data_IF_766360080784
#
_entry.id   IF_766360080784
#
_cell.length_a   1.000
_cell.length_b   1.000
_cell.length_c   1.000
_cell.angle_alpha   90.00
_cell.angle_beta   90.00
_cell.angle_gamma   90.00
#
_symmetry.space_group_name_H-M   'P 1'
#
loop_
_entity.id
_entity.type
_entity.pdbx_description
1 polymer ?
#
# COMPACT_ATOMS: atom_id res chain seq x y z
N UNK A 1 40.45 -11.40 -13.95
CA UNK A 1 39.22 -10.45 -13.97
C UNK A 1 38.67 -11.39 -14.55
N UNK A 2 37.24 -11.62 -13.03
CA UNK A 2 35.96 -12.35 -13.67
C UNK A 2 34.74 -11.57 -14.43
N UNK A 3 34.48 -11.65 -15.10
CA UNK A 3 33.69 -10.30 -15.68
C UNK A 3 32.37 -10.05 -15.14
N UNK A 4 31.94 -9.08 -14.43
CA UNK A 4 30.83 -8.77 -13.78
C UNK A 4 29.77 -8.99 -14.57
N UNK A 5 29.53 -9.45 -15.30
CA UNK A 5 28.52 -9.71 -15.82
C UNK A 5 27.27 -9.45 -15.46
N UNK A 6 26.75 -7.98 -15.01
CA UNK A 6 25.65 -7.86 -14.71
C UNK A 6 24.57 -8.67 -15.58
N UNK A 7 23.79 -9.86 -14.97
CA UNK A 7 22.65 -10.71 -15.54
C UNK A 7 21.54 -9.84 -16.28
N UNK A 8 21.09 -9.97 -17.21
CA UNK A 8 20.41 -9.01 -18.39
C UNK A 8 19.02 -9.69 -17.55
N UNK A 9 18.72 -8.66 -17.03
CA UNK A 9 17.26 -8.85 -16.44
C UNK A 9 16.05 -9.40 -17.69
N UNK A 10 16.21 -11.14 -17.66
CA UNK A 10 15.33 -11.68 -18.57
C UNK A 10 13.79 -11.78 -17.62
N UNK A 11 13.16 -11.05 -18.07
CA UNK A 11 11.56 -11.11 -18.06
C UNK A 11 10.80 -12.44 -18.32
N UNK A 12 11.88 -13.34 -19.08
CA UNK A 12 11.51 -14.50 -19.15
C UNK A 12 12.41 -15.75 -19.33
N UNK A 13 12.06 -17.18 -19.33
CA UNK A 13 13.35 -18.39 -19.14
C UNK A 13 13.54 -18.31 -20.30
N UNK A 14 14.95 -18.85 -21.06
CA UNK A 14 15.47 -18.95 -21.92
C UNK A 14 15.13 -19.33 -23.34
N UNK A 15 13.79 -20.82 -22.86
CA UNK A 15 12.88 -20.98 -23.62
C UNK A 15 11.47 -20.88 -23.11
N UNK A 16 10.40 -20.83 -24.55
CA UNK A 16 9.17 -19.97 -23.88
C UNK A 16 8.31 -20.57 -24.95
N UNK A 17 8.11 -21.88 -25.38
CA UNK A 17 7.42 -22.30 -26.35
C UNK A 17 6.48 -22.68 -25.77
N UNK A 18 6.54 -23.69 -24.77
CA UNK A 18 5.22 -24.27 -23.75
C UNK A 18 4.26 -23.11 -23.20
N UNK A 19 5.37 -22.14 -22.44
CA UNK A 19 4.58 -20.98 -21.62
C UNK A 19 3.75 -20.16 -22.46
N UNK A 20 4.20 -19.83 -23.63
CA UNK A 20 3.84 -19.53 -24.77
C UNK A 20 2.27 -19.53 -25.50
N UNK A 21 2.52 -21.06 -25.69
CA UNK A 21 1.62 -21.77 -26.01
C UNK A 21 0.17 -22.02 -25.18
N UNK A 22 0.46 -22.17 -23.96
CA UNK A 22 -0.21 -22.37 -22.90
C UNK A 22 -0.94 -21.10 -22.03
N UNK A 23 -0.17 -20.18 -22.20
CA UNK A 23 -0.63 -18.40 -21.89
C UNK A 23 -1.91 -18.10 -22.59
N UNK A 24 -1.28 -18.68 -24.44
CA UNK A 24 -2.36 -17.87 -25.81
C UNK A 24 -3.56 -19.04 -25.14
N UNK A 25 -3.64 -20.32 -24.73
CA UNK A 25 -4.64 -20.63 -24.77
C UNK A 25 -5.55 -20.70 -23.46
N UNK A 26 -4.80 -20.48 -22.55
CA UNK A 26 -5.56 -19.62 -20.70
C UNK A 26 -6.06 -18.36 -21.39
N UNK A 27 -5.79 -17.47 -22.59
CA UNK A 27 -5.91 -15.85 -22.53
C UNK A 27 -7.55 -16.42 -23.44
N UNK A 28 -7.72 -17.23 -24.52
CA UNK A 28 -8.75 -17.91 -25.49
C UNK A 28 -9.85 -18.50 -24.33
N UNK A 29 -9.87 -18.97 -22.96
CA UNK A 29 -10.16 -19.58 -21.97
C UNK A 29 -10.96 -18.83 -20.86
N UNK A 30 -9.99 -17.35 -20.71
CA UNK A 30 -10.60 -16.86 -19.91
C UNK A 30 -11.88 -16.14 -19.70
N UNK A 31 -12.25 -16.24 -18.20
CA UNK A 31 -13.69 -15.39 -18.00
C UNK A 31 -13.05 -14.36 -17.36
N UNK A 32 -13.06 -13.02 -17.93
CA UNK A 32 -12.93 -11.71 -17.12
C UNK A 32 -13.47 -11.80 -15.58
N UNK A 33 -12.96 -11.33 -14.80
CA UNK A 33 -13.57 -11.27 -13.17
C UNK A 33 -14.83 -9.70 -13.40
N UNK A 34 -15.93 -10.65 -12.86
CA UNK A 34 -16.88 -9.12 -12.55
C UNK A 34 -16.35 -8.24 -11.90
N UNK A 35 -16.89 -7.13 -12.18
CA UNK A 35 -16.46 -5.78 -11.95
C UNK A 35 -17.91 -5.43 -10.65
N UNK A 36 -17.80 -5.75 -9.58
CA UNK A 36 -18.67 -5.90 -8.12
C UNK A 36 -18.19 -4.82 -7.50
N UNK A 37 -17.08 -4.55 -6.81
CA UNK A 37 -16.83 -3.38 -6.01
C UNK A 37 -16.68 -2.48 -6.70
N UNK A 38 -17.01 -0.78 -6.46
CA UNK A 38 -17.15 0.33 -6.33
C UNK A 38 -16.10 1.40 -5.49
N UNK A 39 -15.78 2.05 -5.80
CA UNK A 39 -14.93 3.00 -5.17
C UNK A 39 -15.72 4.53 -5.28
N UNK A 40 -15.77 5.48 -4.51
CA UNK A 40 -16.38 7.03 -4.90
C UNK A 40 -14.84 7.53 -4.72
N UNK A 41 -14.61 8.16 -5.59
CA UNK A 41 -12.82 9.37 -5.24
C UNK A 41 -13.84 10.44 -5.12
N UNK A 42 -13.19 11.09 -4.25
CA UNK A 42 -13.56 12.70 -4.26
C UNK A 42 -12.01 13.29 -4.99
N UNK A 43 -12.16 14.01 -5.92
CA UNK A 43 -10.72 14.82 -6.15
C UNK A 43 -10.29 16.10 -5.53
N UNK A 44 -9.13 16.29 -5.62
CA UNK A 44 -8.92 17.77 -4.55
C UNK A 44 -9.67 18.69 -5.05
N UNK A 45 -10.22 19.23 -6.61
CA UNK A 45 -10.97 20.19 -7.20
C UNK A 45 -12.53 20.67 -6.43
N UNK A 46 -12.72 19.17 -5.97
CA UNK A 46 -13.81 18.73 -5.58
C UNK A 46 -15.09 17.87 -5.90
N UNK A 47 -14.38 17.99 -7.31
CA UNK A 47 -15.33 16.87 -7.79
C UNK A 47 -15.23 15.46 -7.24
N UNK A 48 -16.29 14.66 -7.96
CA UNK A 48 -16.76 13.36 -7.51
C UNK A 48 -16.78 12.06 -8.47
N UNK A 49 -16.38 11.23 -8.48
CA UNK A 49 -16.51 10.20 -9.71
C UNK A 49 -16.70 8.69 -8.88
N UNK A 50 -17.03 7.87 -9.66
CA UNK A 50 -17.32 6.46 -9.27
C UNK A 50 -16.93 5.47 -10.37
N UNK A 51 -16.18 4.53 -10.35
CA UNK A 51 -15.49 3.20 -10.80
C UNK A 51 -15.83 1.81 -10.32
N UNK A 52 -16.39 1.25 -11.07
CA UNK A 52 -16.16 -0.56 -10.61
C UNK A 52 -15.15 -1.00 -10.85
N UNK A 53 -14.82 -2.40 -9.85
CA UNK A 53 -13.46 -2.55 -10.00
C UNK A 53 -13.92 -4.38 -9.36
N UNK A 54 -12.58 -5.26 -9.92
CA UNK A 54 -12.65 -6.59 -9.11
C UNK A 54 -11.62 -6.82 -8.45
N UNK A 55 -12.16 -6.90 -7.53
CA UNK A 55 -10.57 -7.05 -6.08
C UNK A 55 -9.73 -7.97 -6.52
N UNK A 56 -8.50 -8.35 -5.66
CA UNK A 56 -7.58 -9.76 -5.97
C UNK A 56 -8.05 -11.03 -5.96
N UNK A 57 -8.77 -10.79 -5.19
CA UNK A 57 -9.76 -12.07 -4.66
C UNK A 57 -10.77 -12.52 -6.08
N UNK A 58 -11.34 -11.75 -6.28
CA UNK A 58 -12.05 -11.67 -8.02
C UNK A 58 -11.45 -12.36 -8.80
N UNK A 59 -10.31 -11.46 -9.05
CA UNK A 59 -9.41 -11.98 -10.53
C UNK A 59 -8.52 -13.54 -10.12
N UNK A 60 -7.99 -13.65 -8.82
CA UNK A 60 -7.65 -14.76 -8.81
C UNK A 60 -7.92 -15.99 -8.49
N UNK A 61 -9.95 -15.87 -8.49
CA UNK A 61 -11.18 -16.82 -8.63
C UNK A 61 -11.45 -17.09 -9.61
N UNK A 62 -11.73 -15.94 -10.76
CA UNK A 62 -11.59 -15.75 -11.98
C UNK A 62 -10.97 -16.73 -12.74
N UNK A 63 -9.33 -16.59 -12.56
CA UNK A 63 -8.09 -17.15 -13.42
C UNK A 63 -8.06 -18.18 -13.14
N UNK A 64 -8.40 -18.88 -11.73
CA UNK A 64 -7.90 -20.03 -11.09
C UNK A 64 -8.59 -21.69 -12.00
N UNK A 65 -9.45 -21.92 -12.63
CA UNK A 65 -9.63 -22.73 -13.43
C UNK A 65 -8.75 -22.91 -14.55
N UNK A 66 -8.65 -21.58 -15.61
CA UNK A 66 -8.19 -21.97 -16.70
C UNK A 66 -6.38 -22.09 -16.89
N UNK A 67 -6.13 -21.26 -15.59
CA UNK A 67 -4.55 -21.59 -15.12
C UNK A 67 -4.30 -23.15 -14.51
N UNK A 68 -5.31 -23.73 -13.97
CA UNK A 68 -5.09 -25.14 -13.77
C UNK A 68 -5.18 -25.64 -15.03
N UNK A 69 -6.01 -25.95 -16.15
CA UNK A 69 -5.91 -26.36 -17.21
C UNK A 69 -4.61 -26.17 -17.98
N UNK A 70 -4.61 -24.95 -18.32
CA UNK A 70 -3.23 -24.71 -19.22
C UNK A 70 -1.96 -25.32 -18.26
N UNK A 71 -1.57 -25.94 -16.97
CA UNK A 71 -0.33 -25.87 -16.07
C UNK A 71 0.22 -24.97 -15.84
N UNK A 72 -0.62 -23.77 -15.44
CA UNK A 72 0.01 -22.13 -15.33
C UNK A 72 -0.46 -21.96 -13.51
N UNK A 73 0.62 -20.99 -13.18
CA UNK A 73 0.68 -20.45 -12.11
C UNK A 73 1.10 -19.43 -11.79
N UNK A 74 1.08 -18.58 -10.71
CA UNK A 74 0.89 -17.17 -10.21
C UNK A 74 1.89 -16.76 -9.18
N UNK A 75 3.16 -16.54 -8.96
CA UNK A 75 3.51 -15.97 -7.60
C UNK A 75 3.93 -14.60 -7.60
N UNK A 76 3.88 -14.36 -6.33
CA UNK A 76 4.31 -12.63 -5.83
C UNK A 76 4.97 -12.65 -4.84
N UNK A 77 5.92 -12.33 -5.46
CA UNK A 77 7.75 -12.57 -4.41
C UNK A 77 7.45 -10.96 -4.14
N UNK A 78 7.88 -10.20 -2.93
CA UNK A 78 8.09 -9.16 -2.23
C UNK A 78 10.01 -9.15 -2.15
N UNK A 79 10.94 -8.72 -3.02
CA UNK A 79 12.27 -8.53 -2.29
C UNK A 79 12.87 -7.17 -2.78
N UNK A 80 13.98 -6.82 -2.26
CA UNK A 80 14.29 -5.59 -2.27
C UNK A 80 13.90 -4.64 -2.70
N UNK A 81 12.80 -4.35 -2.22
CA UNK A 81 11.65 -3.09 -2.38
C UNK A 81 10.87 -3.50 -3.83
N UNK A 82 11.20 -4.25 -4.55
CA UNK A 82 10.30 -5.02 -5.70
C UNK A 82 9.02 -5.61 -4.94
N UNK A 83 8.11 -5.54 -5.72
CA UNK A 83 6.85 -6.59 -6.26
C UNK A 83 7.02 -7.20 -7.53
N UNK A 84 7.85 -8.74 -7.14
CA UNK A 84 8.23 -9.72 -8.59
C UNK A 84 6.98 -10.57 -8.60
N UNK A 85 6.17 -10.34 -9.74
CA UNK A 85 5.17 -11.52 -10.35
C UNK A 85 5.43 -12.27 -11.14
N UNK A 86 5.68 -13.71 -10.92
CA UNK A 86 6.21 -14.71 -11.90
C UNK A 86 4.77 -15.71 -12.25
N UNK A 87 4.76 -15.58 -13.64
CA UNK A 87 4.04 -16.82 -14.04
C UNK A 87 4.99 -17.55 -14.63
N UNK A 88 4.25 -19.38 -14.22
CA UNK A 88 5.37 -20.15 -14.48
C UNK A 88 4.64 -21.47 -15.00
N UNK A 89 5.08 -22.46 -15.74
CA UNK A 89 4.21 -23.46 -16.66
C UNK A 89 5.22 -24.72 -15.80
N UNK A 90 4.11 -25.33 -15.65
CA UNK A 90 4.93 -26.94 -15.46
C UNK A 90 5.95 -27.55 -16.27
N UNK A 91 6.24 -26.88 -17.56
CA UNK A 91 7.58 -27.62 -18.19
C UNK A 91 8.78 -26.74 -17.56
N UNK A 92 8.15 -25.72 -16.73
CA UNK A 92 9.83 -24.97 -15.92
C UNK A 92 10.18 -23.20 -16.53
N UNK A 93 9.16 -23.49 -17.92
CA UNK A 93 9.35 -22.04 -18.67
C UNK A 93 8.02 -21.06 -17.70
N UNK A 94 8.91 -19.76 -17.73
CA UNK A 94 8.13 -18.48 -17.19
C UNK A 94 8.28 -17.61 -18.01
N UNK A 95 7.71 -16.71 -17.37
CA UNK A 95 7.11 -15.26 -17.39
C UNK A 95 7.57 -14.19 -15.81
N UNK A 96 8.02 -13.08 -15.90
CA UNK A 96 8.71 -12.34 -15.26
C UNK A 96 7.73 -10.82 -15.15
N UNK A 97 7.26 -10.14 -14.26
CA UNK A 97 7.44 -8.89 -14.16
C UNK A 97 7.72 -8.38 -12.89
N UNK A 98 8.85 -7.21 -12.56
CA UNK A 98 8.91 -6.13 -11.55
C UNK A 98 7.97 -5.59 -11.36
N UNK A 99 7.78 -4.65 -10.18
CA UNK A 99 7.23 -3.40 -9.79
C UNK A 99 7.94 -2.89 -8.78
N UNK A 100 8.29 -1.32 -8.81
CA UNK A 100 9.16 -0.68 -7.75
C UNK A 100 7.80 -0.63 -6.64
N UNK A 101 8.01 -1.28 -5.29
CA UNK A 101 7.15 -0.82 -4.24
C UNK A 101 7.58 1.03 -3.76
N UNK A 102 6.50 1.34 -2.91
CA UNK A 102 6.33 3.20 -2.65
C UNK A 102 7.41 2.86 -1.45
N UNK A 103 8.04 4.02 -1.08
CA UNK A 103 8.86 3.94 0.03
C UNK A 103 7.87 3.82 1.16
N UNK A 104 8.83 2.57 2.37
CA UNK A 104 7.79 2.36 3.46
C UNK A 104 7.51 3.42 4.17
N UNK A 105 6.49 3.39 4.37
CA UNK A 105 6.00 4.67 5.61
C UNK A 105 5.98 4.27 6.65
N UNK A 106 5.97 4.64 7.74
CA UNK A 106 5.62 4.54 9.15
C UNK A 106 3.75 3.88 9.60
N UNK A 107 3.20 4.14 8.50
CA UNK A 107 1.85 4.20 8.45
C UNK A 107 1.37 2.58 7.90
N UNK A 108 1.67 1.76 7.94
CA UNK A 108 1.61 0.34 7.92
C UNK A 108 0.66 -0.33 7.04
N UNK A 109 -0.61 -0.06 7.61
CA UNK A 109 -1.73 -0.16 6.97
C UNK A 109 -1.87 0.89 5.55
N UNK A 110 -1.48 1.93 5.49
CA UNK A 110 -1.63 2.87 3.88
C UNK A 110 -0.54 1.71 3.38
N UNK A 111 0.62 1.19 3.73
CA UNK A 111 1.83 0.63 3.23
C UNK A 111 1.14 -0.68 2.67
N UNK A 112 0.60 -1.36 3.48
CA UNK A 112 -0.22 -2.72 3.32
C UNK A 112 -1.42 -2.92 2.15
N UNK A 113 -1.84 -1.40 2.27
CA UNK A 113 -3.04 -1.13 1.03
C UNK A 113 -2.47 -1.23 -0.07
N UNK A 114 -1.40 -0.35 0.02
CA UNK A 114 -0.83 0.12 -1.66
C UNK A 114 -0.18 -1.16 -1.97
N UNK A 115 0.26 -2.30 -1.51
CA UNK A 115 1.16 -3.56 -1.42
C UNK A 115 0.03 -4.30 -2.10
N UNK A 116 -1.05 -4.28 -1.82
CA UNK A 116 -2.38 -4.86 -2.44
C UNK A 116 -2.74 -4.55 -3.36
N UNK A 117 -2.44 -3.15 -3.94
CA UNK A 117 -3.43 -2.36 -5.13
C UNK A 117 -1.73 -2.82 -6.09
N UNK A 118 -0.52 -2.76 -6.20
CA UNK A 118 0.26 -2.99 -6.89
C UNK A 118 0.37 -4.54 -6.83
N UNK A 119 0.07 -5.67 -5.89
CA UNK A 119 -0.33 -7.20 -6.81
C UNK A 119 -1.47 -7.65 -7.41
N UNK A 120 -2.74 -6.80 -7.08
CA UNK A 120 -3.45 -6.58 -8.26
C UNK A 120 -3.18 -5.94 -9.66
N UNK A 121 -2.90 -4.96 -9.88
CA UNK A 121 -2.21 -4.60 -10.89
C UNK A 121 -1.32 -5.57 -11.75
N UNK A 122 -0.15 -5.98 -11.01
CA UNK A 122 0.94 -6.69 -11.47
C UNK A 122 0.15 -8.32 -11.84
N UNK A 123 -0.53 -9.08 -11.29
CA UNK A 123 -1.48 -10.12 -11.53
C UNK A 123 -2.14 -9.78 -12.57
N UNK A 124 -2.92 -8.91 -12.73
CA UNK A 124 -3.98 -8.50 -14.04
C UNK A 124 -3.29 -8.57 -15.20
N UNK A 125 -1.88 -7.50 -15.04
CA UNK A 125 -1.53 -7.47 -16.01
C UNK A 125 -0.60 -8.35 -16.69
N UNK A 126 0.31 -9.50 -16.21
CA UNK A 126 0.63 -10.70 -16.63
C UNK A 126 0.15 -11.58 -17.03
N UNK A 127 -1.08 -11.73 -17.21
CA UNK A 127 -2.53 -12.77 -17.23
C UNK A 127 -3.09 -12.11 -18.31
N UNK A 128 -3.33 -10.93 -18.35
CA UNK A 128 -4.23 -10.12 -19.58
C UNK A 128 -5.97 -9.73 -18.62
N UNK A 129 -5.77 -9.73 -17.50
CA UNK A 129 -7.09 -9.70 -16.66
C UNK A 129 -7.60 -8.10 -17.33
N UNK A 130 -8.39 -7.79 -17.38
CA UNK A 130 -9.20 -6.05 -16.96
C UNK A 130 -10.34 -6.44 -15.97
N UNK A 131 -9.37 -5.42 -14.77
CA UNK A 131 -10.35 -5.60 -13.46
C UNK A 131 -11.11 -4.42 -12.49
N UNK A 132 -11.07 -3.08 -13.85
CA UNK A 132 -11.59 -1.84 -13.63
C UNK A 132 -11.70 -0.99 -15.18
N UNK A 133 -12.91 -0.23 -15.33
CA UNK A 133 -12.94 0.65 -15.86
C UNK A 133 -11.93 1.67 -16.67
N UNK A 134 -11.45 1.56 -17.89
CA UNK A 134 -10.37 2.51 -18.61
C UNK A 134 -10.22 3.79 -17.94
N UNK A 135 -11.10 4.40 -16.72
CA UNK A 135 -10.75 5.78 -15.95
C UNK A 135 -10.61 5.42 -15.06
N UNK A 136 -9.75 4.43 -14.51
CA UNK A 136 -8.82 4.37 -13.37
C UNK A 136 -7.67 4.82 -13.26
N UNK A 137 -7.26 5.54 -14.06
CA UNK A 137 -6.18 6.31 -14.03
C UNK A 137 -5.52 7.55 -13.24
N UNK A 138 -6.99 7.73 -12.77
CA UNK A 138 -6.88 9.30 -11.86
C UNK A 138 -6.19 8.55 -10.19
N UNK A 139 -6.42 7.46 -9.43
CA UNK A 139 -6.06 7.24 -8.03
C UNK A 139 -4.92 7.51 -7.77
N UNK A 140 -3.79 7.57 -8.69
CA UNK A 140 -2.24 8.12 -8.63
C UNK A 140 -1.86 9.15 -8.08
N UNK A 141 -2.87 9.97 -8.16
CA UNK A 141 -2.25 11.44 -7.77
C UNK A 141 -2.91 11.82 -6.79
N UNK A 142 -2.75 11.32 -5.80
CA UNK A 142 -3.38 11.76 -4.31
C UNK A 142 -4.74 12.12 -3.30
N UNK A 143 -5.93 11.56 -4.73
CA UNK A 143 -7.09 11.82 -3.87
C UNK A 143 -7.85 11.13 -2.80
N UNK A 144 -8.92 11.55 -2.49
CA UNK A 144 -9.61 10.89 -1.30
C UNK A 144 -10.24 10.15 -1.64
N UNK A 145 -10.00 8.25 -1.14
CA UNK A 145 -10.88 6.96 -1.89
C UNK A 145 -11.88 6.66 -1.00
N UNK A 146 -13.25 6.23 -0.66
CA UNK A 146 -14.30 5.84 -0.22
C UNK A 146 -14.74 4.23 -0.79
N UNK A 147 -14.58 2.87 -0.30
CA UNK A 147 -14.65 1.94 -1.07
C UNK A 147 -15.89 1.81 0.04
N UNK A 148 -16.99 1.33 -0.86
CA UNK A 148 -18.62 0.67 -0.65
C UNK A 148 -18.09 -0.31 0.35
N UNK A 149 -17.48 -1.64 -0.17
CA UNK A 149 -17.76 -2.93 0.24
C UNK A 149 -16.33 -3.39 0.70
N UNK A 150 -15.59 -2.55 1.48
CA UNK A 150 -14.73 -2.76 2.89
C UNK A 150 -15.15 -2.21 3.90
N UNK A 151 -16.05 -2.71 5.10
CA UNK A 151 -15.91 -1.97 5.91
C UNK A 151 -14.19 -1.86 6.37
N UNK A 152 -13.43 -0.96 5.65
CA UNK A 152 -12.33 -0.44 6.28
C UNK A 152 -13.14 0.00 7.71
N UNK A 153 -13.22 -0.28 8.34
CA UNK A 153 -13.07 0.35 10.14
C UNK A 153 -11.69 0.98 9.55
N UNK A 154 -11.90 2.09 9.25
CA UNK A 154 -11.07 3.22 9.59
C UNK A 154 -10.76 2.98 11.28
N UNK A 155 -9.56 2.01 11.30
CA UNK A 155 -9.24 2.22 12.96
C UNK A 155 -7.81 3.40 12.89
N UNK A 156 -8.47 4.07 12.26
CA UNK A 156 -7.69 5.32 12.66
C UNK A 156 -8.53 6.37 13.67
N UNK A 157 -7.96 6.39 14.93
CA UNK A 157 -8.62 7.02 16.07
C UNK A 157 -10.15 5.86 16.52
N UNK A 158 -9.43 5.91 17.60
CA UNK A 158 -9.25 6.94 19.16
C UNK A 158 -8.24 5.73 20.04
N UNK A 159 -6.96 5.89 19.87
CA UNK A 159 -6.19 5.27 21.03
C UNK A 159 -6.60 5.73 22.15
N UNK A 160 -6.62 7.03 22.13
CA UNK A 160 -6.51 8.15 23.20
C UNK A 160 -8.07 9.13 22.79
N UNK A 161 -9.32 9.65 23.79
CA UNK A 161 -9.98 10.37 23.60
C UNK A 161 -9.82 11.89 23.23
N UNK A 162 -10.82 12.38 22.60
CA UNK A 162 -10.25 14.27 21.92
C UNK A 162 -10.13 15.16 23.17
N UNK A 163 -10.79 13.99 24.59
CA UNK A 163 -10.35 15.13 26.20
C UNK A 163 -8.82 14.77 26.40
N UNK A 164 -8.36 13.49 26.20
CA UNK A 164 -7.03 13.03 26.57
C UNK A 164 -6.15 14.06 25.64
N UNK A 165 -6.12 14.18 24.66
CA UNK A 165 -5.91 15.14 23.45
C UNK A 165 -5.58 16.67 24.23
N UNK A 166 -6.94 16.96 23.93
CA UNK A 166 -6.60 18.41 24.72
C UNK A 166 -5.99 18.94 26.43
N UNK A 167 -6.37 17.71 27.14
CA UNK A 167 -5.60 17.64 28.67
C UNK A 167 -4.28 18.14 28.28
N UNK A 168 -3.57 16.97 27.40
CA UNK A 168 -2.32 16.15 27.13
C UNK A 168 -1.91 17.72 26.39
N UNK A 169 -2.37 18.47 25.33
CA UNK A 169 -2.03 19.46 24.86
C UNK A 169 -1.69 20.58 26.19
N UNK A 170 -2.64 21.13 26.65
CA UNK A 170 -2.88 21.99 27.99
C UNK A 170 -2.09 21.71 28.26
N UNK A 171 -1.48 20.68 29.53
CA UNK A 171 -0.46 20.52 30.11
C UNK A 171 0.79 20.81 29.79
N UNK A 172 1.20 20.52 28.03
CA UNK A 172 2.40 20.44 27.92
C UNK A 172 2.63 22.31 27.16
N UNK A 173 1.61 23.13 26.74
CA UNK A 173 1.47 24.01 26.59
C UNK A 173 2.08 25.20 28.31
N UNK A 174 1.73 24.74 28.98
CA UNK A 174 1.60 25.13 30.45
C UNK A 174 2.85 24.76 30.71
N UNK A 175 4.07 23.79 30.07
CA UNK A 175 4.87 23.94 30.44
C UNK A 175 5.94 25.25 30.43
N UNK A 176 6.72 25.72 31.23
CA UNK A 176 8.03 26.79 31.33
C UNK A 176 9.26 26.48 31.35
N UNK A 177 9.44 25.42 31.78
CA UNK A 177 10.95 24.53 32.37
C UNK A 177 10.68 23.12 31.59
N UNK A 178 12.41 22.93 31.16
CA UNK A 178 13.11 21.88 30.79
C UNK A 178 12.84 20.43 31.64
N UNK A 179 12.62 20.74 33.00
CA UNK A 179 11.93 19.02 33.49
C UNK A 179 10.68 19.34 33.75
N UNK A 180 9.85 20.24 33.65
CA UNK A 180 8.45 19.75 34.05
C UNK A 180 7.71 19.27 32.05
N UNK A 181 8.58 20.01 30.60
CA UNK A 181 8.77 19.16 29.42
C UNK A 181 8.64 17.98 30.17
N UNK A 182 9.96 17.06 30.64
CA UNK A 182 10.04 15.52 30.92
C UNK A 182 9.14 15.05 31.54
N UNK A 183 8.53 15.69 32.19
CA UNK A 183 7.57 14.95 33.87
C UNK A 183 6.41 14.76 32.41
N UNK A 184 5.80 15.89 31.91
CA UNK A 184 4.26 15.57 31.11
C UNK A 184 4.94 15.01 30.00
N UNK A 185 5.85 14.87 29.41
CA UNK A 185 6.30 14.32 27.77
C UNK A 185 6.23 12.49 28.60
N UNK A 186 6.66 12.31 29.67
CA UNK A 186 6.98 10.83 30.57
C UNK A 186 5.23 10.35 30.75
N UNK A 187 4.22 11.46 31.19
CA UNK A 187 3.37 10.72 31.61
C UNK A 187 2.52 10.36 30.84
N UNK A 188 2.34 11.11 29.50
CA UNK A 188 1.87 11.23 28.51
C UNK A 188 2.43 9.61 27.57
N UNK A 189 3.92 9.55 27.43
CA UNK A 189 4.26 8.21 27.05
C UNK A 189 3.34 7.15 27.93
N UNK A 190 3.74 6.61 29.08
CA UNK A 190 3.00 6.03 29.81
C UNK A 190 1.59 5.95 29.75
N UNK A 191 0.97 6.58 30.29
CA UNK A 191 -0.80 6.68 30.67
C UNK A 191 -1.51 6.62 28.77
N UNK A 192 -0.53 6.71 27.80
CA UNK A 192 -1.31 6.60 26.52
C UNK A 192 -0.24 6.68 25.20
N UNK A 193 0.70 5.77 25.10
CA UNK A 193 1.67 6.34 24.05
C UNK A 193 1.42 6.60 22.78
N UNK A 194 0.05 6.33 22.38
CA UNK A 194 -0.19 6.76 21.24
C UNK A 194 -0.26 8.36 21.13
N UNK A 195 -0.37 8.90 22.23
CA UNK A 195 -0.38 10.65 21.84
C UNK A 195 0.82 11.01 21.94
N UNK A 196 2.00 10.16 21.73
CA UNK A 196 3.17 10.63 21.92
C UNK A 196 4.20 10.19 20.30
N UNK A 197 3.10 9.32 19.46
CA UNK A 197 3.43 8.75 18.07
C UNK A 197 3.74 10.49 17.04
N UNK A 198 4.87 9.99 16.10
CA UNK A 198 4.91 11.16 15.19
C UNK A 198 4.08 11.83 14.73
N UNK A 199 3.85 12.54 14.37
CA UNK A 199 2.74 13.35 13.41
C UNK A 199 0.99 13.82 14.09
N UNK A 200 1.26 13.50 15.93
CA UNK A 200 0.18 13.57 16.58
C UNK A 200 0.43 15.34 16.98
N UNK A 201 -1.21 15.82 17.26
CA UNK A 201 -0.75 17.40 17.39
C UNK A 201 -0.07 17.20 18.95
N UNK A 202 0.07 16.56 19.83
CA UNK A 202 0.88 16.42 21.25
C UNK A 202 2.28 16.80 20.61
N UNK A 203 2.33 15.73 19.71
CA UNK A 203 3.83 15.81 19.23
C UNK A 203 4.42 16.66 18.80
N UNK A 204 3.57 17.46 17.77
CA UNK A 204 4.35 18.68 17.22
C UNK A 204 4.04 20.13 18.08
N UNK A 205 3.13 19.76 19.37
CA UNK A 205 3.31 20.56 20.17
C UNK A 205 4.50 20.62 21.64
N UNK A 206 4.88 19.37 21.54
CA UNK A 206 5.92 19.01 22.31
C UNK A 206 6.81 19.36 21.73
N UNK A 207 7.33 19.12 20.24
CA UNK A 207 8.81 19.37 19.18
C UNK A 207 8.71 21.19 19.42
N UNK A 208 7.98 21.79 19.29
CA UNK A 208 7.86 23.05 19.31
C UNK A 208 8.07 23.80 21.22
N UNK A 209 7.51 23.25 21.59
CA UNK A 209 7.92 23.38 23.05
C UNK A 209 9.15 23.42 23.55
N UNK A 210 9.82 22.05 22.96
CA UNK A 210 10.97 21.91 23.69
C UNK A 210 11.93 22.86 22.82
N UNK A 211 11.87 23.19 21.74
CA UNK A 211 12.78 24.11 20.87
C UNK A 211 12.84 25.45 21.12
N UNK A 212 11.53 25.80 21.96
CA UNK A 212 11.17 27.34 22.78
C UNK A 212 12.22 27.19 24.10
N UNK A 213 12.26 26.37 24.88
CA UNK A 213 13.08 25.56 26.26
C UNK A 213 14.34 25.64 25.67
N UNK A 214 14.51 25.21 24.62
CA UNK A 214 16.10 25.15 24.25
C UNK A 214 16.72 26.06 23.54
N UNK A 215 16.41 27.31 23.34
CA UNK A 215 16.53 28.82 23.16
C UNK A 215 17.57 29.07 24.05
N UNK A 216 18.68 29.59 24.34
CA UNK A 216 19.24 30.39 25.44
C UNK A 216 18.73 31.60 25.22
N UNK A 217 18.21 32.39 26.40
CA UNK A 217 17.38 33.57 26.36
C UNK A 217 18.86 34.73 26.04
N UNK A 218 18.30 35.31 24.61
CA UNK A 218 18.92 36.31 23.98
C UNK A 218 19.10 37.84 25.50
N UNK A 219 20.58 38.24 25.12
CA UNK A 219 20.54 39.46 25.90
C UNK A 219 19.83 40.42 25.30
#
# INVERSE_FOLDING_TARGET
>A
MEENKTPINSFMSPEIKDISAALSAFQGSLVQPKLEKEVKVRTKTGGEYKFKYADLSACVKSAAPALKEQGLSVSQIINDGKLITLLSHTSGQWFKSELLLPAQSAEYQAFGSAITYLKRYSYCAILGIVADTDDDANIACGNEATIKDRSIKTTGQVAFTGAQLQQAISEMNAVTDEPGFFKVWNKWSHECTAICNNGTEFYKVAVSKRQSLSQPAAK
#
